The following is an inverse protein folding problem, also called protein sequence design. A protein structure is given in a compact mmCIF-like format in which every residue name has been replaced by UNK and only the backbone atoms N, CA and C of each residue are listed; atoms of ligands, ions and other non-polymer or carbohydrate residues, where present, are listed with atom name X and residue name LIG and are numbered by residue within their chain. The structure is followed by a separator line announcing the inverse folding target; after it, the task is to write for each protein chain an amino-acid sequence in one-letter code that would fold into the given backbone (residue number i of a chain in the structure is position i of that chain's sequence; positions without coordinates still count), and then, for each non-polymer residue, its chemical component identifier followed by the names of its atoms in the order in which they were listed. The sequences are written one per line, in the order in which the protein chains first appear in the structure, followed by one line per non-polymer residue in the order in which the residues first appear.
data_IF_728325102019
#
_entry.id   IF_728325102019
#
_cell.length_a   1.000
_cell.length_b   1.000
_cell.length_c   1.000
_cell.angle_alpha   90.00
_cell.angle_beta   90.00
_cell.angle_gamma   90.00
#
_symmetry.space_group_name_H-M   'P 1'
#
loop_
_entity.id
_entity.type
_entity.pdbx_description
1 polymer ?
#
# COMPACT_ATOMS: atom_id res chain seq x y z
N UNK A 1 -10.80 -19.75 -3.97
CA UNK A 1 -11.19 -18.14 -4.32
C UNK A 1 -12.01 -18.10 -5.10
N UNK A 2 -13.17 -17.22 -4.86
CA UNK A 2 -14.93 -17.23 -5.95
C UNK A 2 -14.91 -16.31 -6.87
N UNK A 3 -14.45 -17.30 -8.14
CA UNK A 3 -15.09 -16.59 -9.66
C UNK A 3 -16.19 -15.52 -9.08
N UNK A 4 -16.77 -14.67 -9.19
CA UNK A 4 -17.53 -13.42 -9.40
C UNK A 4 -18.38 -13.46 -10.54
N UNK A 5 -19.55 -14.93 -10.49
CA UNK A 5 -20.05 -14.93 -11.87
C UNK A 5 -21.31 -13.56 -11.50
N UNK A 6 -21.15 -13.08 -12.71
CA UNK A 6 -22.59 -12.16 -13.26
C UNK A 6 -22.66 -12.72 -14.55
N UNK A 7 -24.08 -13.15 -14.51
CA UNK A 7 -24.98 -13.56 -15.28
C UNK A 7 -24.92 -14.00 -16.78
N UNK A 8 -25.37 -15.07 -17.20
CA UNK A 8 -25.19 -15.32 -18.93
C UNK A 8 -24.36 -15.73 -19.65
N UNK A 9 -23.21 -15.11 -19.67
CA UNK A 9 -21.72 -15.05 -19.66
C UNK A 9 -20.99 -14.92 -18.81
N UNK A 10 -20.56 -16.13 -17.93
CA UNK A 10 -19.46 -16.23 -16.60
C UNK A 10 -18.41 -15.11 -16.54
N UNK A 11 -17.88 -14.56 -17.94
CA UNK A 11 -16.85 -12.88 -17.64
C UNK A 11 -17.32 -11.71 -18.20
N UNK A 12 -17.02 -10.90 -17.32
CA UNK A 12 -16.80 -9.74 -17.93
C UNK A 12 -16.31 -9.31 -19.25
N UNK A 13 -17.24 -8.00 -20.04
CA UNK A 13 -17.02 -8.19 -21.50
C UNK A 13 -17.11 -9.19 -22.39
N UNK A 14 -17.75 -9.85 -22.24
CA UNK A 14 -18.05 -11.61 -23.07
C UNK A 14 -19.47 -11.25 -23.17
N UNK A 15 -19.67 -11.29 -24.32
CA UNK A 15 -21.07 -11.79 -24.79
C UNK A 15 -21.23 -12.66 -25.92
N UNK A 16 -21.93 -13.76 -25.77
CA UNK A 16 -22.53 -15.18 -26.48
C UNK A 16 -23.18 -14.20 -27.72
N UNK A 17 -22.95 -15.00 -29.15
CA UNK A 17 -23.90 -14.87 -29.96
C UNK A 17 -24.50 -16.05 -30.08
N UNK A 18 -25.93 -15.95 -30.97
CA UNK A 18 -26.90 -17.12 -31.45
C UNK A 18 -26.22 -18.07 -32.48
N UNK A 19 -24.78 -17.98 -32.38
CA UNK A 19 -24.12 -18.55 -33.72
C UNK A 19 -22.93 -19.89 -32.79
N UNK A 20 -23.33 -19.65 -31.17
CA UNK A 20 -22.28 -20.12 -30.71
C UNK A 20 -20.85 -19.29 -30.32
N UNK A 21 -20.32 -18.30 -30.66
CA UNK A 21 -19.16 -17.63 -30.87
C UNK A 21 -19.04 -16.68 -29.72
N UNK A 22 -18.12 -15.97 -29.22
CA UNK A 22 -18.40 -15.31 -28.08
C UNK A 22 -17.42 -13.86 -28.80
N UNK A 23 -18.26 -12.97 -28.55
CA UNK A 23 -17.72 -11.29 -29.06
C UNK A 23 -16.90 -10.82 -27.75
N UNK A 24 -15.83 -10.02 -27.39
CA UNK A 24 -15.15 -9.65 -26.32
C UNK A 24 -15.59 -7.97 -26.47
N UNK A 25 -15.95 -7.31 -25.66
CA UNK A 25 -15.74 -5.68 -25.94
C UNK A 25 -15.54 -4.96 -24.52
N UNK A 26 -14.84 -3.63 -24.78
CA UNK A 26 -14.26 -3.13 -23.57
C UNK A 26 -14.99 -1.29 -24.05
N UNK A 27 -15.34 -0.71 -22.79
CA UNK A 27 -15.56 0.69 -22.88
C UNK A 27 -14.06 1.05 -22.67
N UNK A 28 -14.26 2.10 -23.56
CA UNK A 28 -13.00 3.22 -23.39
C UNK A 28 -13.75 5.10 -23.49
N UNK A 29 -13.51 5.26 -22.27
CA UNK A 29 -14.31 6.82 -22.03
C UNK A 29 -15.87 6.18 -22.48
N UNK A 30 -16.53 6.99 -23.43
CA UNK A 30 -18.21 6.86 -24.01
C UNK A 30 -18.04 5.83 -24.98
N UNK A 31 -16.93 5.41 -25.95
CA UNK A 31 -17.18 4.61 -26.53
C UNK A 31 -17.03 3.26 -26.28
N UNK A 32 -17.54 2.23 -27.06
CA UNK A 32 -17.35 0.78 -26.87
C UNK A 32 -16.73 0.08 -28.01
N UNK A 33 -15.60 -0.53 -27.43
CA UNK A 33 -14.80 -1.03 -28.39
C UNK A 33 -14.49 -2.35 -28.22
N UNK A 34 -14.85 -3.52 -30.00
CA UNK A 34 -14.74 -4.54 -30.30
C UNK A 34 -13.63 -4.97 -30.05
N UNK A 35 -12.92 -5.92 -29.24
CA UNK A 35 -11.37 -6.67 -29.31
C UNK A 35 -11.30 -8.03 -30.14
N UNK A 36 -12.58 -8.10 -30.46
CA UNK A 36 -12.59 -9.44 -31.83
C UNK A 36 -13.70 -10.39 -31.06
N UNK A 37 -13.95 -11.93 -31.67
CA UNK A 37 -14.85 -12.91 -31.85
C UNK A 37 -13.81 -14.02 -31.39
N UNK A 38 -14.27 -15.07 -31.04
CA UNK A 38 -13.84 -15.96 -29.91
C UNK A 38 -14.17 -17.57 -29.93
N UNK A 39 -13.82 -18.15 -29.91
CA UNK A 39 -14.89 -19.87 -30.13
C UNK A 39 -14.50 -20.22 -28.41
N UNK A 40 -14.21 -19.64 -27.83
CA UNK A 40 -14.15 -19.98 -26.60
C UNK A 40 -14.82 -18.56 -25.24
N UNK A 41 -15.30 -18.91 -24.35
CA UNK A 41 -15.73 -17.63 -23.30
C UNK A 41 -14.66 -17.33 -22.54
N UNK A 42 -13.52 -18.40 -22.31
CA UNK A 42 -12.11 -17.70 -21.19
C UNK A 42 -11.71 -17.27 -22.08
N UNK A 43 -10.90 -17.51 -23.67
CA UNK A 43 -10.55 -16.52 -24.55
C UNK A 43 -10.64 -15.31 -24.47
N UNK A 44 -12.08 -15.08 -24.52
CA UNK A 44 -12.74 -13.55 -25.27
C UNK A 44 -12.47 -13.07 -23.83
N UNK A 45 -12.58 -13.68 -22.42
CA UNK A 45 -12.19 -13.22 -21.75
C UNK A 45 -11.01 -12.60 -20.99
N UNK A 46 -9.82 -13.50 -21.15
CA UNK A 46 -8.43 -13.26 -21.46
C UNK A 46 -8.21 -11.69 -22.12
N UNK A 47 -8.72 -12.09 -23.76
CA UNK A 47 -8.54 -10.61 -24.34
C UNK A 47 -8.93 -9.10 -23.48
N UNK A 48 -10.19 -9.79 -23.45
CA UNK A 48 -11.07 -8.56 -22.17
C UNK A 48 -9.90 -8.13 -20.99
N UNK A 49 -9.80 -8.83 -20.13
CA UNK A 49 -8.67 -8.23 -19.37
C UNK A 49 -7.09 -7.63 -19.80
N UNK A 50 -6.10 -8.84 -20.70
CA UNK A 50 -5.46 -8.11 -21.52
C UNK A 50 -5.59 -6.35 -22.34
N UNK A 51 -6.97 -6.43 -22.65
CA UNK A 51 -7.22 -4.86 -23.18
C UNK A 51 -7.69 -3.99 -21.54
N UNK A 52 -8.15 -3.88 -20.48
CA UNK A 52 -8.09 -4.05 -19.47
C UNK A 52 -6.86 -3.31 -18.91
N UNK A 53 -6.20 -3.86 -18.71
CA UNK A 53 -4.76 -4.25 -18.45
C UNK A 53 -4.38 -2.49 -19.15
N UNK A 54 -3.87 -2.99 -20.68
CA UNK A 54 -3.56 -1.74 -21.06
C UNK A 54 -4.29 -0.47 -21.12
N UNK A 55 -5.61 -0.71 -20.54
CA UNK A 55 -6.46 0.37 -20.46
C UNK A 55 -6.68 1.42 -18.95
N UNK A 56 -4.96 0.65 -17.93
CA UNK A 56 -4.92 0.88 -17.03
C UNK A 56 -6.08 0.61 -16.21
N UNK A 57 -6.97 -0.18 -16.30
CA UNK A 57 -8.17 -0.48 -15.49
C UNK A 57 -7.38 -1.46 -14.21
N UNK A 58 -7.54 -1.41 -12.71
CA UNK A 58 -7.57 -1.30 -11.58
C UNK A 58 -7.79 -3.35 -11.56
N UNK A 59 -6.92 -3.76 -11.24
CA UNK A 59 -7.07 -5.41 -11.19
C UNK A 59 -8.46 -6.03 -11.00
N UNK A 60 -9.51 -5.57 -10.03
CA UNK A 60 -10.44 -5.63 -9.04
C UNK A 60 -11.69 -6.20 -10.39
N UNK A 61 -11.07 -5.17 -11.72
CA UNK A 61 -12.18 -5.07 -12.37
C UNK A 61 -11.83 -6.11 -13.66
N UNK A 62 -10.89 -6.83 -13.57
CA UNK A 62 -10.67 -7.92 -14.31
C UNK A 62 -11.35 -9.43 -14.11
N UNK A 63 -11.49 -9.99 -14.77
CA UNK A 63 -11.73 -11.62 -15.32
C UNK A 63 -10.91 -12.39 -13.94
N UNK A 64 -9.42 -12.33 -14.44
CA UNK A 64 -9.12 -13.76 -13.87
C UNK A 64 -7.61 -12.39 -12.76
N UNK A 65 -7.59 -13.30 -11.92
CA UNK A 65 -6.14 -12.38 -10.89
C UNK A 65 -4.84 -12.33 -11.78
N UNK A 66 -4.44 -13.30 -12.81
CA UNK A 66 -3.77 -13.85 -13.10
C UNK A 66 -3.14 -13.02 -14.61
N UNK A 67 -3.95 -11.68 -14.91
CA UNK A 67 -2.98 -10.91 -16.26
C UNK A 67 -1.99 -10.43 -16.14
N UNK A 68 -1.07 -11.69 -17.06
CA UNK A 68 0.64 -11.90 -17.13
C UNK A 68 1.45 -11.24 -18.53
N UNK A 69 2.00 -9.74 -17.90
CA UNK A 69 3.11 -9.72 -18.75
C UNK A 69 2.53 -8.75 -19.88
N UNK A 70 3.24 -7.46 -20.33
CA UNK A 70 3.37 -6.70 -21.44
C UNK A 70 2.69 -7.62 -22.57
N UNK A 71 3.51 -8.48 -22.77
CA UNK A 71 3.66 -9.37 -23.90
C UNK A 71 2.62 -10.06 -24.40
N UNK A 72 1.90 -10.48 -23.48
CA UNK A 72 0.74 -11.71 -23.75
C UNK A 72 -0.45 -10.87 -23.77
N UNK A 73 -0.21 -9.93 -23.10
CA UNK A 73 -1.78 -8.77 -23.42
C UNK A 73 -1.57 -8.07 -24.94
N UNK A 74 -0.48 -7.99 -25.36
CA UNK A 74 -0.54 -7.84 -26.93
C UNK A 74 -0.35 -8.89 -27.73
N UNK A 75 -0.03 -9.87 -27.51
CA UNK A 75 -0.69 -11.05 -28.80
C UNK A 75 -2.33 -11.54 -28.41
N UNK A 76 -2.83 -11.77 -26.92
CA UNK A 76 -4.47 -12.03 -26.77
C UNK A 76 -5.17 -10.57 -27.59
N UNK A 77 -4.95 -9.42 -27.81
CA UNK A 77 -6.05 -8.44 -28.11
C UNK A 77 -4.76 -7.18 -28.83
N UNK A 78 -5.21 -6.79 -29.88
CA UNK A 78 -4.49 -5.56 -30.08
C UNK A 78 -4.53 -4.40 -29.24
N UNK A 79 -3.83 -3.46 -29.66
CA UNK A 79 -4.32 -2.47 -28.94
C UNK A 79 -6.12 -1.92 -29.42
N UNK A 80 -6.67 -1.39 -28.87
CA UNK A 80 -8.08 -0.88 -29.17
C UNK A 80 -7.31 0.43 -30.05
N UNK A 81 -7.76 0.96 -31.09
CA UNK A 81 -7.38 1.68 -31.57
C UNK A 81 -7.91 3.38 -31.14
N UNK A 82 -6.82 3.80 -30.22
CA UNK A 82 -6.90 4.99 -29.31
C UNK A 82 -7.50 5.97 -30.19
N UNK A 83 -8.48 6.82 -30.11
CA UNK A 83 -9.45 7.42 -30.54
C UNK A 83 -8.59 9.21 -30.83
N UNK A 84 -7.90 9.54 -29.89
CA UNK A 84 -7.60 10.65 -30.08
C UNK A 84 -6.20 10.46 -30.34
N UNK A 85 -5.48 11.46 -30.80
CA UNK A 85 -4.23 11.59 -31.33
C UNK A 85 -3.16 11.87 -28.89
N UNK A 86 -4.19 12.56 -28.55
CA UNK A 86 -3.54 12.19 -27.01
C UNK A 86 -3.52 11.23 -26.56
N UNK A 87 -4.56 10.43 -26.81
CA UNK A 87 -4.51 9.06 -26.15
C UNK A 87 -3.38 7.91 -26.59
N UNK A 88 -2.94 8.06 -28.19
CA UNK A 88 -1.85 7.95 -28.44
C UNK A 88 -0.42 8.23 -28.08
N UNK A 89 -0.17 9.62 -27.30
CA UNK A 89 0.94 10.20 -27.01
C UNK A 89 0.85 9.42 -25.49
N UNK A 90 -0.02 9.64 -24.68
CA UNK A 90 -0.03 9.03 -23.36
C UNK A 90 0.23 7.87 -23.28
N UNK A 91 -0.45 6.85 -23.96
CA UNK A 91 -0.13 5.30 -24.36
C UNK A 91 1.36 5.04 -24.33
N UNK A 92 1.74 5.97 -25.58
CA UNK A 92 3.34 5.88 -25.61
C UNK A 92 4.26 6.41 -24.67
N UNK A 93 3.99 7.28 -24.11
CA UNK A 93 4.79 7.44 -22.58
C UNK A 93 4.36 6.43 -21.60
N UNK A 94 3.45 5.93 -21.27
CA UNK A 94 3.00 5.02 -20.41
C UNK A 94 4.33 3.31 -21.14
N UNK A 95 3.90 3.23 -21.92
CA UNK A 95 4.75 2.15 -22.90
C UNK A 95 6.30 2.34 -22.36
N UNK A 96 6.80 3.46 -22.38
CA UNK A 96 8.20 3.91 -22.31
C UNK A 96 8.39 3.78 -20.90
N UNK A 97 7.53 4.07 -19.90
CA UNK A 97 7.41 4.09 -18.32
C UNK A 97 8.26 2.86 -18.23
N UNK A 98 7.42 2.02 -18.86
CA UNK A 98 6.83 0.37 -18.31
C UNK A 98 8.50 -0.46 -18.87
N UNK A 99 8.84 0.15 -19.80
CA UNK A 99 9.67 -0.27 -20.62
C UNK A 99 11.27 -0.13 -19.84
N UNK A 100 11.12 0.95 -18.97
CA UNK A 100 11.97 1.40 -18.10
C UNK A 100 12.43 0.37 -17.44
N UNK A 101 10.86 0.68 -16.37
CA UNK A 101 10.67 -0.70 -15.08
C UNK A 101 11.09 -1.57 -15.16
N UNK A 102 10.63 -2.71 -16.44
CA UNK A 102 10.87 -3.85 -16.82
C UNK A 102 12.38 -3.92 -17.31
N UNK A 103 13.18 -2.80 -17.94
CA UNK A 103 14.95 -2.86 -17.86
C UNK A 103 15.24 -3.12 -16.53
N UNK A 104 14.97 -2.11 -15.79
CA UNK A 104 14.96 -1.88 -14.14
C UNK A 104 15.62 -3.05 -13.31
N UNK A 105 14.22 -3.95 -13.46
CA UNK A 105 13.97 -5.48 -12.66
C UNK A 105 14.54 -6.16 -13.22
N UNK A 106 15.18 -5.97 -14.71
CA UNK A 106 16.15 -6.77 -15.46
C UNK A 106 17.54 -6.59 -14.50
N UNK A 107 18.23 -5.39 -14.67
CA UNK A 107 19.03 -5.28 -14.57
C UNK A 107 19.00 -4.96 -12.67
N UNK A 108 18.26 -5.05 -12.02
CA UNK A 108 18.39 -5.23 -10.62
C UNK A 108 18.64 -7.09 -10.39
N UNK A 109 18.08 -7.65 -11.22
CA UNK A 109 18.11 -9.07 -11.08
C UNK A 109 19.62 -9.54 -11.48
N UNK A 110 20.28 -9.16 -12.82
CA UNK A 110 21.36 -8.90 -13.05
C UNK A 110 22.70 -8.69 -11.76
N UNK A 111 22.60 -7.40 -11.34
CA UNK A 111 23.24 -6.92 -10.22
C UNK A 111 22.61 -8.37 -9.06
N UNK A 112 21.95 -7.86 -8.49
CA UNK A 112 21.56 -9.46 -7.77
C UNK A 112 22.80 -10.83 -8.17
N UNK A 113 22.69 -10.88 -8.89
CA UNK A 113 22.98 -12.61 -9.03
C UNK A 113 24.96 -12.23 -9.09
N UNK A 114 25.27 -10.98 -9.70
CA UNK A 114 26.52 -10.43 -9.61
C UNK A 114 27.28 -9.96 -8.07
N UNK A 115 26.10 -9.51 -6.85
CA UNK A 115 26.50 -9.17 -6.11
C UNK A 115 25.56 -9.49 -4.86
N UNK A 116 25.37 -10.85 -4.32
CA UNK A 116 24.98 -11.82 -3.31
C UNK A 116 25.51 -11.44 -2.08
N UNK A 117 26.40 -10.49 -1.94
CA UNK A 117 26.87 -10.27 -0.29
C UNK A 117 25.93 -8.60 -0.37
N UNK A 118 25.62 -8.21 -1.19
CA UNK A 118 24.80 -7.00 -0.79
C UNK A 118 23.55 -6.97 -0.67
N UNK A 119 22.83 -7.93 -0.95
CA UNK A 119 21.43 -8.39 -0.96
C UNK A 119 21.57 -8.93 0.78
N UNK A 120 22.46 -9.83 1.27
CA UNK A 120 23.01 -10.16 2.71
C UNK A 120 22.77 -8.89 3.55
N UNK A 121 23.48 -8.41 3.27
CA UNK A 121 23.97 -6.63 4.13
C UNK A 121 22.62 -5.83 3.62
N UNK A 122 22.46 -5.39 2.87
CA UNK A 122 20.78 -5.34 2.84
C UNK A 122 19.53 -5.06 3.99
N UNK A 123 19.86 -6.93 3.59
CA UNK A 123 18.25 -7.75 4.25
C UNK A 123 19.03 -7.55 5.92
N UNK A 124 20.22 -7.54 6.30
CA UNK A 124 20.43 -7.42 7.57
C UNK A 124 19.98 -5.94 8.27
N UNK A 125 20.90 -4.91 7.45
CA UNK A 125 20.75 -3.70 7.34
C UNK A 125 18.76 -3.28 7.53
N UNK A 126 18.31 -3.96 6.89
CA UNK A 126 16.63 -3.74 7.53
C UNK A 126 15.96 -4.48 8.19
N UNK A 127 16.47 -5.14 8.63
CA UNK A 127 15.96 -6.29 9.94
C UNK A 127 16.09 -5.38 11.33
N UNK A 128 17.72 -4.67 11.42
CA UNK A 128 18.21 -3.84 12.38
C UNK A 128 17.02 -2.46 12.41
N UNK A 129 17.24 -2.37 11.35
CA UNK A 129 15.85 -0.75 11.32
C UNK A 129 14.50 -1.06 11.43
N UNK A 130 13.47 -2.52 11.70
CA UNK A 130 13.41 -2.96 12.11
C UNK A 130 12.53 -2.96 13.44
N UNK A 131 13.67 -4.17 13.61
CA UNK A 131 13.80 -3.86 15.23
C UNK A 131 14.08 -2.98 16.21
N UNK A 132 15.23 -1.69 15.55
CA UNK A 132 14.53 -0.23 16.28
C UNK A 132 13.82 0.39 16.60
N UNK A 133 12.57 0.27 15.05
CA UNK A 133 11.36 0.84 15.06
C UNK A 133 10.67 0.16 15.72
N UNK A 134 10.68 -0.52 15.79
CA UNK A 134 9.55 -1.40 16.94
C UNK A 134 10.27 -1.47 18.66
N UNK A 135 11.32 -1.42 18.66
CA UNK A 135 11.78 -0.84 20.54
C UNK A 135 11.18 0.35 20.45
N UNK A 136 11.49 1.20 19.42
CA UNK A 136 10.75 3.05 19.56
C UNK A 136 8.95 2.90 19.50
N UNK A 137 8.88 1.61 19.37
CA UNK A 137 7.33 2.20 19.41
C UNK A 137 7.09 1.62 20.65
N UNK A 138 7.79 0.27 20.96
CA UNK A 138 7.23 -0.65 22.52
C UNK A 138 7.75 0.94 23.40
N UNK A 139 8.67 0.97 23.43
CA UNK A 139 9.33 2.43 24.49
C UNK A 139 8.00 3.55 24.45
N UNK A 140 7.34 4.02 23.19
CA UNK A 140 6.52 5.17 23.21
C UNK A 140 5.06 4.37 23.71
N UNK A 141 4.55 3.06 24.08
CA UNK A 141 3.81 2.63 24.42
C UNK A 141 4.08 2.40 26.05
N UNK A 142 5.14 2.05 26.50
CA UNK A 142 5.60 1.79 28.00
C UNK A 142 5.47 3.20 28.10
N UNK A 143 6.08 4.69 27.74
CA UNK A 143 5.92 6.24 28.48
C UNK A 143 4.11 6.33 28.12
N UNK A 144 3.87 5.90 26.98
CA UNK A 144 2.10 6.39 27.66
C UNK A 144 1.55 5.55 28.51
N UNK A 145 1.80 4.45 29.21
CA UNK A 145 0.86 3.37 29.95
C UNK A 145 1.64 3.98 31.16
N UNK A 146 3.12 4.45 31.51
CA UNK A 146 3.44 5.17 32.50
C UNK A 146 2.91 6.50 32.81
N UNK A 147 2.58 7.11 31.69
CA UNK A 147 1.99 8.79 31.92
C UNK A 147 0.49 8.44 32.35
N UNK A 148 -0.32 7.11 31.75
CA UNK A 148 -1.55 7.20 32.61
C UNK A 148 -1.76 6.45 33.83
N UNK A 149 -0.71 5.65 34.15
CA UNK A 149 -0.76 5.20 35.45
C UNK A 149 0.09 6.22 36.69
N UNK A 150 0.24 7.22 36.58
CA UNK A 150 0.50 8.30 37.14
C UNK A 150 -0.31 9.29 37.08
N UNK A 151 -1.25 9.38 35.95
CA UNK A 151 -2.67 10.10 35.95
C UNK A 151 -3.40 8.98 36.60
N UNK A 152 -3.51 8.38 36.50
CA UNK A 152 -4.47 7.20 37.82
C UNK A 152 -4.13 7.80 39.20
N UNK A 153 -3.43 7.60 39.25
CA UNK A 153 -2.74 7.23 40.91
C UNK A 153 -2.99 9.02 41.31
N UNK A 154 -2.64 9.67 40.39
CA UNK A 154 -2.91 10.86 41.12
C UNK A 154 -4.60 11.55 41.27
N UNK A 155 -5.37 11.05 40.39
CA UNK A 155 -6.66 10.67 40.71
C UNK A 155 -7.49 9.98 41.75
N UNK A 156 -6.72 8.87 42.22
CA UNK A 156 -6.72 7.87 43.26
C UNK A 156 -6.55 8.62 44.29
N UNK A 157 -5.51 9.24 44.54
CA UNK A 157 -5.13 10.32 45.56
C UNK A 157 -5.69 11.69 45.59
N UNK A 158 -6.13 12.20 44.89
CA UNK A 158 -7.25 13.20 44.51
C UNK A 158 -8.50 12.49 45.28
N UNK A 159 -8.73 11.48 45.17
CA UNK A 159 -10.13 10.85 45.47
C UNK A 159 -10.05 10.57 46.82
N UNK A 160 -8.69 10.21 47.36
CA UNK A 160 -8.61 10.27 49.11
C UNK A 160 -8.38 10.63 49.78
N UNK A 161 -8.50 12.71 48.93
CA UNK A 161 -8.35 13.39 49.78
C UNK A 161 -9.52 14.08 49.89
N UNK A 162 -10.57 13.16 48.97
CA UNK A 162 -12.23 13.57 49.56
C UNK A 162 -12.63 12.05 50.15
N UNK A 163 -11.87 11.80 51.31
CA UNK A 163 -12.03 10.86 52.62
C UNK A 163 -12.02 11.40 53.70
N UNK A 164 -12.73 12.40 54.32
CA UNK A 164 -13.21 12.55 55.66
C UNK A 164 -12.40 12.86 56.35
N UNK A 165 -10.93 13.88 56.48
CA UNK A 165 -10.42 13.88 57.36
C UNK A 165 -10.70 15.64 57.56
N UNK A 166 -11.16 16.65 58.40
CA UNK A 166 -11.69 17.87 59.06
C UNK A 166 -10.44 18.69 58.92
N UNK A 167 -10.97 19.93 59.03
CA UNK A 167 -9.73 20.86 58.74
C UNK A 167 -9.09 21.39 59.96
N UNK A 168 -8.48 19.81 60.58
CA UNK A 168 -8.32 21.08 62.02
C UNK A 168 -7.03 19.66 62.84
N UNK A 169 -6.56 18.74 61.79
CA UNK A 169 -5.31 18.08 62.33
C UNK A 169 -4.02 18.86 61.75
N UNK A 170 -3.75 18.78 62.75
CA UNK A 170 -1.83 19.21 63.06
C UNK A 170 -0.88 19.10 62.19
N UNK A 171 -1.12 17.94 61.46
CA UNK A 171 0.33 17.28 60.79
C UNK A 171 0.36 17.85 59.37
N UNK A 172 -0.35 18.64 59.17
CA UNK A 172 -0.11 19.23 57.88
C UNK A 172 0.88 20.26 57.49
N UNK A 173 1.45 20.41 58.51
CA UNK A 173 2.89 21.13 58.33
C UNK A 173 4.28 20.68 57.95
N UNK A 174 4.26 19.18 57.44
CA UNK A 174 5.44 19.11 57.03
C UNK A 174 5.44 18.31 55.96
N UNK A 175 4.32 18.46 54.66
CA UNK A 175 4.09 17.88 53.79
C UNK A 175 5.04 18.19 52.38
N UNK A 176 5.33 20.05 52.47
CA UNK A 176 5.96 20.82 51.74
C UNK A 176 7.36 21.28 51.89
N UNK A 177 8.41 19.92 51.84
CA UNK A 177 9.89 19.99 51.92
C UNK A 177 10.05 20.63 50.58
N UNK A 178 10.75 21.53 50.03
CA UNK A 178 11.14 22.39 48.73
C UNK A 178 11.77 21.11 48.03
N UNK A 179 12.04 20.45 46.85
CA UNK A 179 12.81 19.66 46.29
C UNK A 179 13.26 20.89 45.16
N UNK A 180 15.02 21.42 45.54
CA UNK A 180 15.06 22.11 45.32
C UNK A 180 15.74 21.68 43.67
N UNK A 181 15.51 23.16 43.17
CA UNK A 181 16.31 23.09 41.36
C UNK A 181 17.58 22.70 41.91
N UNK A 182 17.65 21.25 40.11
CA UNK A 182 19.00 20.95 39.32
C UNK A 182 18.74 20.21 38.44
N UNK A 183 18.78 21.38 37.51
CA UNK A 183 19.84 20.92 36.15
C UNK A 183 19.32 20.29 35.61
N UNK A 184 18.61 20.44 34.57
CA UNK A 184 18.29 19.75 32.75
C UNK A 184 19.75 20.25 32.67
N UNK A 185 20.38 19.11 31.86
CA UNK A 185 21.80 19.43 30.81
C UNK A 185 21.01 20.10 29.26
N UNK A 186 21.81 21.16 29.07
CA UNK A 186 21.29 22.29 27.58
C UNK A 186 21.87 21.09 26.45
N UNK A 187 21.06 21.12 25.93
CA UNK A 187 20.57 20.02 24.15
C UNK A 187 21.10 21.63 23.37
N UNK A 188 22.69 21.05 23.28
CA UNK A 188 23.33 22.08 21.69
C UNK A 188 22.93 21.93 20.67
N UNK A 189 22.49 22.71 20.08
CA UNK A 189 21.62 22.79 18.74
C UNK A 189 22.95 22.78 18.05
N UNK A 190 23.72 21.72 17.16
CA UNK A 190 25.13 21.79 16.15
C UNK A 190 24.15 22.86 14.74
N UNK A 191 24.53 23.70 14.58
CA UNK A 191 24.20 24.66 12.82
C UNK A 191 25.65 24.42 12.36
N UNK A 192 25.06 23.08 10.78
CA UNK A 192 25.83 23.29 10.25
C UNK A 192 25.66 24.04 9.46
N UNK A 193 27.35 24.75 9.40
CA UNK A 193 27.75 26.07 8.11
C UNK A 193 28.22 25.40 6.69
N UNK A 194 27.16 26.27 5.62
CA UNK A 194 27.72 25.02 4.35
C UNK A 194 29.23 25.54 4.14
#
# INVERSE_FOLDING_TARGET
MSMRRLGASDFRGVRERRSGAFSSEIWFGEKRLSLGTFDTAEEAAHAYDAAAWRLRRPRREMNFPDVSTSQQAQDLAPLPRLFTDDDRRDNRRWQRRLAIVEMDVEAMAVWRERFPQDIVNERQFYKQRRTEREARRTERAAYREDMRARKQAAQLMKLGEASSWDSEDERYADAYIQTSEETLPSRSRKTTSS
#
